data_IF_565974350792
#
_entry.id   IF_565974350792
#
_cell.length_a   1.000
_cell.length_b   1.000
_cell.length_c   1.000
_cell.angle_alpha   90.00
_cell.angle_beta   90.00
_cell.angle_gamma   90.00
#
_symmetry.space_group_name_H-M   'P 1'
#
loop_
_entity.id
_entity.type
_entity.pdbx_description
1 polymer ?
#
# COMPACT_ATOMS: atom_id res chain seq x y z
N UNK A 1 -9.76 -7.73 -3.24
CA UNK A 1 -8.67 -7.86 -2.74
C UNK A 1 -8.70 -7.93 -1.44
N UNK A 2 -7.32 -9.15 -0.55
CA UNK A 2 -7.23 -9.44 0.60
C UNK A 2 -6.28 -9.16 1.06
N UNK A 3 -6.55 -8.45 2.57
CA UNK A 3 -5.60 -7.16 3.20
C UNK A 3 -5.54 -8.61 4.30
N UNK A 4 -4.17 -8.99 4.72
CA UNK A 4 -3.88 -9.32 6.24
C UNK A 4 -3.26 -8.64 6.86
N UNK A 5 -3.41 -8.43 8.09
CA UNK A 5 -2.64 -7.77 9.49
C UNK A 5 -2.02 -8.53 10.05
N UNK A 6 -0.31 -8.86 10.35
CA UNK A 6 0.19 -9.87 11.52
C UNK A 6 0.61 -9.11 12.49
N UNK A 7 0.08 -9.68 13.73
CA UNK A 7 1.27 -8.55 14.60
C UNK A 7 2.22 -9.29 14.57
N UNK A 8 3.40 -8.29 15.28
CA UNK A 8 4.61 -8.68 15.09
C UNK A 8 5.05 -8.49 16.80
N UNK A 9 6.43 -8.90 17.06
CA UNK A 9 6.88 -8.36 18.57
C UNK A 9 7.40 -7.12 18.87
N UNK A 10 7.67 -6.61 19.92
CA UNK A 10 7.39 -5.23 19.99
C UNK A 10 5.98 -4.23 19.28
N UNK A 11 6.15 -3.29 19.88
CA UNK A 11 4.45 -2.39 19.37
C UNK A 11 4.74 -2.08 17.56
N UNK A 12 4.16 -3.09 16.99
CA UNK A 12 4.24 -3.04 15.22
C UNK A 12 3.62 -4.12 14.91
N UNK A 13 3.45 -4.62 13.67
CA UNK A 13 2.80 -5.28 12.51
C UNK A 13 3.03 -4.94 11.07
N UNK A 14 2.97 -6.35 10.78
CA UNK A 14 3.08 -6.16 9.17
C UNK A 14 1.85 -6.24 8.57
N UNK A 15 1.93 -5.60 7.27
CA UNK A 15 0.55 -5.87 6.33
C UNK A 15 1.04 -6.84 4.97
N UNK A 16 0.49 -7.58 4.75
CA UNK A 16 0.17 -7.92 3.47
C UNK A 16 -0.50 -7.77 2.87
N UNK A 17 -0.84 -7.47 0.97
CA UNK A 17 -1.95 -7.70 0.14
C UNK A 17 -1.80 -8.51 -1.00
N UNK A 18 -2.95 -8.83 -1.02
CA UNK A 18 -3.05 -9.60 -2.16
C UNK A 18 -4.70 -8.95 -3.43
N UNK A 19 -4.06 -9.30 -4.25
CA UNK A 19 -4.75 -7.75 -5.09
C UNK A 19 -5.28 -8.62 -6.74
N UNK A 20 -6.24 -8.46 -7.16
CA UNK A 20 -6.13 -8.82 -8.34
C UNK A 20 -5.63 -7.97 -9.92
N UNK A 21 -5.49 -6.53 -9.45
CA UNK A 21 -4.86 -5.49 -10.76
C UNK A 21 -3.13 -4.81 -9.80
N UNK A 22 -2.47 -4.69 -10.79
CA UNK A 22 -1.19 -4.20 -10.79
C UNK A 22 -0.02 -5.23 -10.10
N UNK A 23 0.88 -4.53 -9.81
CA UNK A 23 2.13 -5.59 -9.68
C UNK A 23 1.63 -6.24 -8.18
N UNK A 24 2.06 -7.77 -8.16
CA UNK A 24 3.05 -8.03 -6.81
C UNK A 24 3.34 -7.04 -5.53
N UNK A 25 2.72 -7.19 -4.63
CA UNK A 25 3.37 -6.15 -3.04
C UNK A 25 3.82 -6.78 -2.41
N UNK A 26 5.27 -5.91 -1.78
CA UNK A 26 5.65 -6.37 -0.80
C UNK A 26 5.40 -6.25 0.78
N UNK A 27 5.11 -6.94 1.74
CA UNK A 27 4.76 -7.17 2.88
C UNK A 27 5.67 -5.77 3.39
N UNK A 28 4.55 -4.97 4.21
CA UNK A 28 5.14 -3.70 4.33
C UNK A 28 4.77 -3.59 5.89
N UNK A 29 6.11 -2.88 7.31
CA UNK A 29 5.27 -2.99 8.26
C UNK A 29 4.37 -1.62 8.59
N UNK A 30 3.66 -1.74 9.12
CA UNK A 30 2.44 -0.28 9.66
C UNK A 30 2.76 0.62 10.26
N UNK A 31 2.37 2.09 10.08
CA UNK A 31 2.44 2.79 11.32
C UNK A 31 1.69 2.95 12.44
N UNK A 32 2.30 3.48 13.43
CA UNK A 32 1.44 3.79 14.62
C UNK A 32 0.56 2.27 15.17
N UNK A 33 1.34 1.96 16.43
CA UNK A 33 0.98 1.11 17.24
C UNK A 33 0.04 1.27 17.78
N UNK A 34 -0.77 0.54 18.18
CA UNK A 34 -2.21 0.23 19.47
C UNK A 34 -2.19 -0.69 20.00
N UNK A 35 -2.59 -0.89 20.67
CA UNK A 35 -2.82 -2.45 21.56
C UNK A 35 -4.18 -3.51 20.99
N UNK A 36 -4.88 -2.38 20.58
CA UNK A 36 -6.62 -3.08 19.98
C UNK A 36 -6.63 -3.84 18.53
N UNK A 37 -6.18 -2.09 17.84
CA UNK A 37 -6.24 -2.62 16.88
C UNK A 37 -4.85 -1.56 15.56
N UNK A 38 -4.14 -2.21 14.26
CA UNK A 38 -3.35 -1.78 13.60
C UNK A 38 -3.96 -0.16 12.83
N UNK A 39 -3.64 1.03 12.60
CA UNK A 39 -3.84 2.09 12.51
C UNK A 39 -4.37 1.59 10.99
N UNK A 40 -3.80 1.19 10.13
CA UNK A 40 -3.85 0.49 8.81
C UNK A 40 -5.37 0.47 9.08
N UNK A 41 -6.05 -0.94 9.52
CA UNK A 41 -7.00 -1.69 9.64
C UNK A 41 -8.24 -0.82 9.56
N UNK A 42 -8.11 0.28 10.39
CA UNK A 42 -8.99 1.50 10.60
C UNK A 42 -9.81 2.06 9.70
N UNK A 43 -8.13 2.14 8.98
CA UNK A 43 -8.85 3.24 7.37
C UNK A 43 -9.30 2.36 6.43
N UNK A 44 -8.85 0.99 6.44
CA UNK A 44 -9.69 -0.15 6.09
C UNK A 44 -11.02 -0.37 5.58
N UNK A 45 -11.56 -0.42 7.00
CA UNK A 45 -12.43 -0.73 7.45
C UNK A 45 -13.85 0.26 7.34
N UNK A 46 -13.00 1.51 7.38
CA UNK A 46 -13.30 2.95 7.05
C UNK A 46 -13.70 2.72 5.34
N UNK A 47 -13.33 2.86 5.21
CA UNK A 47 -13.03 3.05 3.34
C UNK A 47 -14.23 2.28 2.99
N UNK A 48 -14.58 0.71 3.36
CA UNK A 48 -15.02 -0.38 3.14
C UNK A 48 -16.83 0.06 3.50
N UNK A 49 -16.77 0.81 4.97
CA UNK A 49 -18.16 0.72 5.27
C UNK A 49 -18.56 2.08 4.51
N UNK A 50 -17.91 3.08 3.99
CA UNK A 50 -18.10 4.15 3.48
C UNK A 50 -18.37 4.05 2.13
N UNK A 51 -17.94 3.07 1.39
CA UNK A 51 -18.04 2.75 0.03
C UNK A 51 -17.18 3.92 -0.76
N UNK A 52 -15.78 3.92 -0.34
CA UNK A 52 -15.03 5.13 -0.39
C UNK A 52 -13.69 4.14 -1.94
N UNK A 53 -14.08 4.37 -2.78
CA UNK A 53 -12.67 3.86 -3.97
C UNK A 53 -11.18 4.70 -3.87
N UNK A 54 -11.29 5.76 -3.40
CA UNK A 54 -10.44 7.11 -3.85
C UNK A 54 -9.54 6.68 -2.62
N UNK A 55 -9.77 6.24 -1.49
CA UNK A 55 -9.05 6.06 -0.39
C UNK A 55 -7.79 5.18 -0.87
N UNK A 56 -6.79 5.29 0.85
CA UNK A 56 -5.83 4.12 -0.06
C UNK A 56 -5.97 2.89 -0.14
N UNK A 57 -6.49 2.23 0.50
CA UNK A 57 -6.77 1.15 -0.03
C UNK A 57 -7.72 0.59 -0.84
N UNK A 58 -8.73 1.47 -1.51
CA UNK A 58 -9.40 1.71 -3.19
C UNK A 58 -8.48 2.04 -3.82
N UNK A 59 -7.19 3.08 -3.58
CA UNK A 59 -6.34 3.06 -4.34
C UNK A 59 -5.27 1.69 -4.77
N UNK A 60 -5.18 1.46 -4.19
CA UNK A 60 -4.18 -0.13 -3.41
C UNK A 60 -5.38 -1.26 -4.18
N UNK A 61 -6.17 -1.57 -4.61
CA UNK A 61 -7.05 -2.24 -5.28
C UNK A 61 -7.30 -2.19 -6.31
N UNK A 62 -7.51 -0.36 -6.95
CA UNK A 62 -7.09 -0.43 -8.10
C UNK A 62 -5.76 -0.23 -9.27
N UNK A 63 -5.10 -1.19 -7.90
CA UNK A 63 -3.31 -0.53 -8.53
C UNK A 63 -2.60 -0.69 -8.63
N UNK A 64 -2.56 0.70 -7.80
CA UNK A 64 -1.37 1.84 -7.92
C UNK A 64 -0.52 0.99 -6.39
N UNK A 65 0.35 1.59 -6.11
CA UNK A 65 1.46 0.90 -5.10
C UNK A 65 0.92 1.94 -3.97
N UNK A 66 0.67 3.01 -4.19
CA UNK A 66 0.80 4.00 -2.95
C UNK A 66 1.53 3.81 -1.68
N UNK A 67 1.11 3.55 -0.65
CA UNK A 67 2.20 3.29 0.57
C UNK A 67 3.05 1.91 1.00
N UNK A 68 2.81 0.91 -0.77
CA UNK A 68 3.65 -0.06 -0.59
C UNK A 68 4.72 -0.20 -1.85
N UNK A 69 5.32 -0.68 -1.96
CA UNK A 69 6.19 -1.03 -2.54
C UNK A 69 5.75 -2.20 -3.40
N UNK A 70 6.08 -2.18 -5.33
CA UNK A 70 5.88 -3.73 -5.76
C UNK A 70 7.16 -4.81 -5.26
N UNK A 71 6.82 -5.71 -5.34
CA UNK A 71 7.64 -6.65 -4.71
C UNK A 71 8.51 -7.03 -5.95
N UNK A 72 8.39 -7.03 -6.77
CA UNK A 72 9.59 -7.37 -8.19
C UNK A 72 10.38 -6.29 -8.13
N UNK A 73 12.09 -6.10 -8.15
CA UNK A 73 12.98 -5.16 -8.22
C UNK A 73 13.01 -4.47 -9.52
N UNK A 74 12.22 -5.34 -10.53
CA UNK A 74 12.37 -4.72 -12.32
C UNK A 74 11.50 -3.79 -12.11
N UNK A 75 9.85 -4.14 -11.60
CA UNK A 75 8.89 -3.33 -11.25
C UNK A 75 9.30 -1.47 -10.93
N UNK A 76 10.24 -2.08 -9.55
CA UNK A 76 10.32 -0.62 -9.25
C UNK A 76 11.40 -0.10 -10.08
N UNK A 77 12.24 -0.40 -10.36
CA UNK A 77 13.48 0.39 -11.50
C UNK A 77 12.66 1.03 -12.34
N UNK A 78 11.67 0.17 -13.01
CA UNK A 78 10.49 0.74 -14.22
C UNK A 78 9.97 1.73 -13.53
N UNK A 79 9.37 1.90 -12.52
CA UNK A 79 8.63 2.98 -11.77
C UNK A 79 9.61 4.20 -11.10
N UNK A 80 11.12 4.08 -10.81
CA UNK A 80 12.12 5.27 -10.66
C UNK A 80 11.92 5.51 -12.03
N UNK A 81 12.27 5.12 -13.09
CA UNK A 81 12.63 5.23 -14.49
C UNK A 81 11.59 6.43 -14.58
N UNK A 82 10.06 5.80 -15.00
CA UNK A 82 9.47 6.39 -14.99
C UNK A 82 9.49 8.37 -14.19
N UNK A 83 9.15 8.12 -13.29
CA UNK A 83 9.27 9.39 -12.28
C UNK A 83 10.38 10.07 -12.31
N UNK A 84 11.62 9.44 -12.32
CA UNK A 84 12.35 10.50 -12.91
C UNK A 84 12.19 11.67 -14.19
N UNK A 85 11.44 10.69 -15.14
CA UNK A 85 11.26 11.27 -16.36
C UNK A 85 10.26 12.33 -16.38
N UNK A 86 9.17 11.53 -15.67
CA UNK A 86 8.27 12.80 -15.09
C UNK A 86 8.37 13.94 -14.15
N UNK A 87 9.70 13.87 -13.74
CA UNK A 87 10.07 15.19 -12.97
C UNK A 87 10.84 15.77 -13.81
N UNK A 88 11.24 15.60 -14.82
CA UNK A 88 12.34 16.12 -15.79
C UNK A 88 11.50 16.91 -16.90
N UNK A 89 10.07 16.13 -17.39
CA UNK A 89 9.04 16.95 -18.10
C UNK A 89 8.42 18.04 -17.38
N UNK A 90 8.23 18.33 -15.97
CA UNK A 90 7.58 19.06 -15.28
C UNK A 90 8.51 20.53 -15.49
N UNK A 91 9.74 20.54 -15.46
CA UNK A 91 10.72 21.14 -15.61
C UNK A 91 11.11 22.05 -16.77
N UNK A 92 10.06 22.17 -18.03
CA UNK A 92 9.95 22.70 -18.74
C UNK A 92 8.95 23.32 -19.04
#
# INVERSE_FOLDING_TARGET
MEVTFTKLAGRRYRMTVVRECGPALAPRQGPGYNDYLPHDAVHLIAECEAGLAGGVFGRVAAGECNIFAPADPSVIRRQRRRETKRRTSKKE
#
